data_IF_053874089633
#
_entry.id   IF_053874089633
#
_cell.length_a   1.000
_cell.length_b   1.000
_cell.length_c   1.000
_cell.angle_alpha   90.00
_cell.angle_beta   90.00
_cell.angle_gamma   90.00
#
_symmetry.space_group_name_H-M   'P 1'
#
loop_
_entity.id
_entity.type
_entity.pdbx_description
1 polymer ?
#
# COMPACT_ATOMS: atom_id res chain seq x y z
N UNK A 1 -7.22 5.56 -19.78
CA UNK A 1 -6.62 5.19 -18.22
C UNK A 1 -7.47 5.85 -17.44
N UNK A 2 -7.60 4.63 -15.93
CA UNK A 2 -8.27 5.34 -15.09
C UNK A 2 -7.62 5.90 -14.26
N UNK A 3 -7.63 6.81 -13.33
CA UNK A 3 -7.24 6.84 -12.04
C UNK A 3 -8.32 6.63 -10.74
N UNK A 4 -7.70 6.88 -9.64
CA UNK A 4 -8.51 6.42 -8.90
C UNK A 4 -7.70 6.86 -7.51
N UNK A 5 -8.04 7.59 -6.57
CA UNK A 5 -7.13 8.81 -5.71
C UNK A 5 -8.00 8.30 -4.18
N UNK A 6 -7.53 8.26 -3.18
CA UNK A 6 -7.11 8.45 -1.29
C UNK A 6 -8.35 9.61 -1.19
N UNK A 7 -9.21 10.67 -2.12
CA UNK A 7 -9.97 11.74 -1.90
C UNK A 7 -11.50 11.03 -1.68
N UNK A 8 -11.30 10.07 -2.84
CA UNK A 8 -12.76 9.25 -2.38
C UNK A 8 -12.03 7.18 -2.02
N UNK A 9 -12.32 7.33 -0.46
CA UNK A 9 -11.56 6.24 -0.14
C UNK A 9 -12.69 4.98 -0.05
N UNK A 10 -13.90 5.12 -0.35
CA UNK A 10 -14.89 4.17 -1.18
C UNK A 10 -14.36 3.69 -2.31
N UNK A 11 -14.12 4.62 -3.08
CA UNK A 11 -14.07 4.25 -4.71
C UNK A 11 -12.14 3.19 -4.51
N UNK A 12 -11.71 3.23 -3.44
CA UNK A 12 -10.38 2.75 -3.68
C UNK A 12 -10.71 1.63 -3.15
N UNK A 13 -11.77 0.97 -2.48
CA UNK A 13 -12.34 -0.33 -2.10
C UNK A 13 -13.06 -1.03 -2.92
N UNK A 14 -13.99 0.10 -3.75
CA UNK A 14 -14.93 -0.62 -5.04
C UNK A 14 -13.79 -1.53 -6.02
N UNK A 15 -12.70 -0.87 -6.13
CA UNK A 15 -11.68 -1.12 -7.01
C UNK A 15 -11.49 -2.38 -6.36
N UNK A 16 -11.03 -2.38 -5.30
CA UNK A 16 -10.55 -3.61 -4.86
C UNK A 16 -11.26 -4.76 -4.40
N UNK A 17 -12.76 -4.81 -4.81
CA UNK A 17 -13.53 -5.45 -4.44
C UNK A 17 -13.96 -5.76 -5.76
N UNK A 18 -12.83 -5.74 -6.98
CA UNK A 18 -13.40 -6.31 -8.46
C UNK A 18 -12.71 -7.82 -8.23
N UNK A 19 -13.43 -8.95 -9.00
CA UNK A 19 -13.12 -10.13 -9.16
C UNK A 19 -11.35 -10.77 -9.03
N UNK A 20 -10.87 -9.84 -10.05
CA UNK A 20 -9.25 -9.93 -9.79
C UNK A 20 -8.08 -9.77 -9.22
N UNK A 21 -9.31 -8.71 -8.15
CA UNK A 21 -8.14 -8.40 -7.00
C UNK A 21 -8.86 -8.68 -5.62
N UNK A 22 -9.64 -9.49 -5.25
CA UNK A 22 -10.19 -8.87 -4.08
C UNK A 22 -9.72 -10.17 -3.41
N UNK A 23 -9.44 -10.80 -3.92
CA UNK A 23 -8.43 -12.02 -3.15
C UNK A 23 -6.97 -12.19 -2.65
N UNK A 24 -6.19 -10.95 -3.89
CA UNK A 24 -5.13 -10.96 -4.00
C UNK A 24 -4.30 -10.34 -3.07
N UNK A 25 -2.93 -10.25 -2.83
CA UNK A 25 -2.02 -9.61 -1.73
C UNK A 25 -1.98 -8.19 -2.35
N UNK A 26 -2.07 -8.05 -3.49
CA UNK A 26 -2.65 -6.66 -3.98
C UNK A 26 -3.28 -5.62 -3.41
N UNK A 27 -4.79 -6.33 -3.73
CA UNK A 27 -6.17 -5.95 -3.03
C UNK A 27 -6.21 -5.80 -1.86
N UNK A 28 -5.49 -6.47 -0.80
CA UNK A 28 -5.26 -6.67 0.68
C UNK A 28 -4.75 -5.70 0.88
N UNK A 29 -3.52 -5.45 0.60
CA UNK A 29 -2.31 -4.24 0.84
C UNK A 29 -3.17 -2.90 0.25
N UNK A 30 -4.03 -2.99 -0.69
CA UNK A 30 -4.41 -1.50 -1.18
C UNK A 30 -5.38 -1.29 0.31
N UNK A 31 -6.72 -2.31 0.58
CA UNK A 31 -7.11 -2.09 1.72
C UNK A 31 -6.85 -1.36 2.75
N UNK A 32 -5.77 -2.53 3.31
CA UNK A 32 -4.86 -2.07 4.43
C UNK A 32 -4.43 -0.58 4.59
N UNK A 33 -3.93 0.02 3.39
CA UNK A 33 -3.36 1.55 3.05
C UNK A 33 -5.01 2.37 3.39
N UNK A 34 -6.22 1.94 2.48
CA UNK A 34 -7.38 2.80 3.09
C UNK A 34 -7.72 2.95 3.97
N UNK A 35 -7.64 1.46 5.09
CA UNK A 35 -8.13 1.66 6.39
C UNK A 35 -7.11 1.93 7.74
N UNK A 36 -5.78 2.12 6.59
CA UNK A 36 -5.00 3.07 7.87
C UNK A 36 -4.83 4.46 7.45
N UNK A 37 -5.52 4.95 6.75
CA UNK A 37 -5.65 6.68 6.17
C UNK A 37 -7.07 6.33 6.79
N UNK A 38 -8.06 6.15 6.75
CA UNK A 38 -9.50 5.74 7.46
C UNK A 38 -9.63 6.08 8.95
N UNK A 39 -8.56 5.56 9.77
CA UNK A 39 -8.04 5.27 11.12
C UNK A 39 -6.87 6.34 11.72
N UNK A 40 -6.22 7.03 10.64
CA UNK A 40 -5.28 7.54 10.93
C UNK A 40 -4.09 7.42 11.18
N UNK A 41 -3.95 6.17 11.23
CA UNK A 41 -2.71 5.51 11.78
C UNK A 41 -1.22 5.78 11.15
N UNK A 42 -0.12 5.54 11.62
CA UNK A 42 0.67 5.86 11.16
C UNK A 42 1.32 3.90 10.01
N UNK A 43 1.84 3.73 9.52
CA UNK A 43 3.13 2.79 8.98
C UNK A 43 4.18 3.01 9.26
N UNK A 44 4.58 1.52 9.07
CA UNK A 44 6.05 1.19 9.71
C UNK A 44 6.61 0.82 7.82
N UNK A 45 7.65 1.96 7.31
CA UNK A 45 7.90 1.27 5.86
C UNK A 45 9.12 0.88 6.24
N UNK A 46 9.88 0.20 5.61
CA UNK A 46 11.28 -0.13 5.58
C UNK A 46 11.83 -0.33 3.82
N UNK A 47 12.75 0.63 3.57
CA UNK A 47 13.56 0.49 2.22
C UNK A 47 14.90 -0.05 2.23
N UNK A 48 14.43 -1.58 2.16
CA UNK A 48 15.52 -2.79 1.95
C UNK A 48 17.12 -2.08 1.18
N UNK A 49 16.85 -1.49 -0.08
CA UNK A 49 17.94 -1.06 -0.61
C UNK A 49 18.57 -0.28 0.27
N UNK A 50 18.37 0.76 0.55
CA UNK A 50 18.81 2.15 1.64
C UNK A 50 19.15 1.50 2.73
N UNK A 51 18.52 0.54 3.50
CA UNK A 51 18.49 0.05 5.37
C UNK A 51 18.01 1.34 6.27
N UNK A 52 16.83 1.68 5.68
CA UNK A 52 16.09 2.75 6.37
C UNK A 52 14.61 2.32 6.95
N UNK A 53 14.48 2.37 7.57
CA UNK A 53 13.43 2.24 8.34
C UNK A 53 12.46 3.51 8.77
N UNK A 54 10.95 3.98 8.61
CA UNK A 54 10.29 5.14 9.04
C UNK A 54 9.20 5.08 9.35
N UNK A 55 8.55 5.49 10.70
CA UNK A 55 7.49 5.78 10.69
C UNK A 55 6.63 6.86 9.95
N UNK A 56 6.11 6.22 8.80
CA UNK A 56 4.88 6.96 8.03
C UNK A 56 3.56 7.27 8.16
N UNK A 57 3.10 8.34 8.04
CA UNK A 57 1.38 8.49 8.16
C UNK A 57 1.38 8.98 6.30
N UNK A 58 0.41 8.16 5.85
CA UNK A 58 0.25 8.13 4.57
C UNK A 58 -0.91 9.47 4.69
N UNK A 59 -0.72 10.32 3.59
CA UNK A 59 -1.40 11.44 3.31
C UNK A 59 -2.59 11.56 2.53
N UNK A 60 -1.91 10.69 0.63
CA UNK A 60 -2.90 10.37 0.23
C UNK A 60 -1.75 9.67 -0.65
N UNK A 61 -2.80 8.64 -1.67
CA UNK A 61 -2.36 7.83 -2.63
C UNK A 61 -3.22 7.98 -3.84
N UNK A 62 -2.26 7.74 -5.09
CA UNK A 62 -3.40 7.53 -6.61
C UNK A 62 -2.90 5.96 -6.94
N UNK A 63 -4.09 5.78 -7.85
CA UNK A 63 -3.80 4.32 -8.16
C UNK A 63 -4.05 4.11 -9.83
N UNK A 64 -3.11 4.76 -10.67
CA UNK A 64 -3.68 4.20 -12.37
C UNK A 64 -3.82 3.09 -13.01
N UNK A 65 -4.50 3.03 -13.65
CA UNK A 65 -5.05 1.58 -14.03
C UNK A 65 -5.88 1.46 -15.34
N UNK A 66 -5.79 0.53 -16.33
CA UNK A 66 -6.14 0.10 -17.07
C UNK A 66 -7.60 -1.05 -17.32
N UNK A 67 -8.24 -0.45 -17.62
CA UNK A 67 -9.88 -1.18 -17.38
C UNK A 67 -10.03 -2.57 -18.14
N UNK A 68 -9.91 -3.21 -17.34
CA UNK A 68 -10.12 -5.18 -17.72
C UNK A 68 -9.19 -5.35 -17.30
N UNK A 69 -8.23 -4.74 -16.32
CA UNK A 69 -6.18 -5.02 -16.48
C UNK A 69 -5.92 -4.60 -15.00
N UNK A 70 -7.07 -4.53 -14.09
CA UNK A 70 -6.71 -4.30 -13.25
C UNK A 70 -5.52 -4.91 -11.84
N UNK A 71 -5.09 -4.63 -11.34
CA UNK A 71 -3.80 -4.80 -10.76
C UNK A 71 -2.66 -5.92 -11.54
N UNK A 72 -2.95 -5.52 -12.81
CA UNK A 72 -2.23 -6.73 -13.41
C UNK A 72 -0.48 -5.86 -13.53
N UNK A 73 -0.41 -4.32 -13.96
CA UNK A 73 0.66 -3.35 -14.60
C UNK A 73 0.21 -1.84 -13.44
N UNK A 74 -0.34 -1.67 -12.95
CA UNK A 74 -0.75 -0.24 -12.42
C UNK A 74 0.75 0.65 -11.81
N UNK A 75 0.00 1.82 -11.73
CA UNK A 75 0.67 3.06 -11.01
C UNK A 75 0.46 3.22 -9.80
N UNK A 76 1.01 3.01 -8.59
CA UNK A 76 0.54 3.78 -7.24
C UNK A 76 1.83 5.12 -7.21
N UNK A 77 1.37 5.52 -6.82
CA UNK A 77 1.49 7.05 -5.82
C UNK A 77 1.35 7.05 -4.34
N UNK A 78 1.96 7.05 -3.70
CA UNK A 78 1.93 7.38 -2.37
C UNK A 78 2.65 8.60 -1.24
N UNK A 79 1.91 9.42 -1.09
CA UNK A 79 1.97 10.43 -0.49
C UNK A 79 2.26 10.39 0.95
N UNK A 80 3.52 10.82 2.17
CA UNK A 80 3.05 10.49 3.58
C UNK A 80 4.50 11.38 4.08
N UNK A 81 4.26 11.92 4.96
CA UNK A 81 4.61 12.40 5.58
C UNK A 81 5.84 11.63 7.18
N UNK A 82 7.12 11.66 7.30
CA UNK A 82 7.40 10.91 8.39
C UNK A 82 6.83 11.37 9.64
N UNK A 83 6.80 10.45 11.02
CA UNK A 83 6.31 11.01 11.79
C UNK A 83 6.93 11.87 12.91
N UNK A 84 7.21 13.09 13.21
CA UNK A 84 7.79 14.03 13.85
C UNK A 84 8.62 14.96 12.78
N UNK A 85 8.15 14.99 11.11
CA UNK A 85 8.66 15.55 10.00
C UNK A 85 7.14 15.81 9.34
N UNK A 86 7.88 17.40 9.10
CA UNK A 86 6.48 18.41 8.34
C UNK A 86 7.03 18.24 7.22
N UNK A 87 7.52 17.33 6.39
CA UNK A 87 8.11 17.26 4.73
C UNK A 87 7.43 16.21 4.51
N UNK A 88 6.76 16.68 3.23
CA UNK A 88 5.69 16.08 2.42
C UNK A 88 6.70 15.35 1.63
N UNK A 89 6.72 13.20 1.67
CA UNK A 89 7.44 12.34 0.77
C UNK A 89 6.99 11.67 -0.20
N UNK A 90 6.91 11.61 -1.06
CA UNK A 90 6.72 10.51 -2.33
C UNK A 90 6.94 9.53 -2.48
N UNK A 91 6.71 8.27 -2.54
CA UNK A 91 6.68 6.81 -2.88
C UNK A 91 6.11 6.36 -3.88
N UNK A 92 7.38 6.29 -5.24
CA UNK A 92 6.20 5.41 -6.43
C UNK A 92 6.40 4.29 -7.04
N UNK A 93 5.63 3.72 -7.24
CA UNK A 93 5.41 2.15 -7.93
C UNK A 93 5.06 2.47 -9.40
N UNK A 94 5.84 2.76 -10.62
CA UNK A 94 5.35 2.66 -11.62
C UNK A 94 4.83 1.15 -12.24
N UNK A 95 5.39 0.54 -12.20
CA UNK A 95 4.54 -1.17 -12.56
C UNK A 95 4.33 -2.08 -11.34
N UNK A 96 3.59 -2.16 -10.23
CA UNK A 96 2.81 -3.56 -9.55
C UNK A 96 1.48 -3.38 -9.74
N UNK A 97 1.71 -5.01 -9.29
CA UNK A 97 0.08 -5.05 -9.06
C UNK A 97 0.17 -6.65 -8.11
N UNK A 98 -0.93 -7.69 -8.81
CA UNK A 98 -0.90 -8.92 -7.86
C UNK A 98 0.48 -10.07 -7.69
N UNK A 99 1.37 -10.15 -8.34
CA UNK A 99 2.79 -10.47 -8.44
C UNK A 99 3.83 -10.29 -7.95
N UNK A 100 3.73 -8.80 -7.92
CA UNK A 100 4.68 -7.68 -7.27
C UNK A 100 4.59 -7.32 -5.41
N UNK A 101 3.39 -8.15 -4.92
CA UNK A 101 2.86 -7.57 -3.67
C UNK A 101 2.84 -8.99 -2.99
N UNK A 102 3.70 -9.24 -2.13
CA UNK A 102 4.11 -10.61 -1.10
C UNK A 102 3.43 -10.28 -0.11
N UNK A 103 2.87 -11.19 0.84
CA UNK A 103 2.20 -10.92 2.10
C UNK A 103 3.18 -12.09 2.53
N UNK A 104 3.79 -11.27 3.81
CA UNK A 104 4.71 -11.73 5.00
C UNK A 104 4.10 -12.97 5.52
N UNK A 105 4.26 -13.98 5.36
CA UNK A 105 4.01 -15.49 6.15
C UNK A 105 4.67 -15.22 7.30
N UNK A 106 6.00 -15.04 7.41
CA UNK A 106 6.61 -15.36 8.62
C UNK A 106 6.15 -14.89 9.92
N UNK A 107 5.38 -15.29 11.07
CA UNK A 107 5.29 -15.45 12.20
C UNK A 107 5.79 -14.01 12.86
N UNK A 108 5.08 -12.98 13.38
CA UNK A 108 5.36 -12.07 14.26
C UNK A 108 3.57 -11.21 14.40
N UNK A 109 3.49 -11.60 15.87
CA UNK A 109 1.97 -11.42 16.60
C UNK A 109 0.72 -11.32 16.33
N UNK A 110 0.11 -11.28 16.54
CA UNK A 110 -1.97 -11.20 15.46
C UNK A 110 -2.44 -9.73 15.19
N UNK A 111 -0.96 -8.70 15.50
CA UNK A 111 -1.19 -7.49 15.76
C UNK A 111 -0.96 -6.64 14.56
N UNK A 112 -0.52 -7.27 13.46
CA UNK A 112 0.39 -6.24 12.19
C UNK A 112 0.12 -7.38 10.97
N UNK A 113 -0.50 -7.14 9.86
CA UNK A 113 -0.12 -7.01 8.12
C UNK A 113 0.90 -6.44 7.68
N UNK A 114 2.04 -7.11 7.07
CA UNK A 114 3.07 -6.86 6.59
C UNK A 114 3.39 -7.61 5.30
N UNK A 115 3.72 -6.38 3.99
CA UNK A 115 3.72 -6.70 2.56
C UNK A 115 5.17 -6.52 2.19
N UNK A 116 5.89 -7.21 1.45
CA UNK A 116 7.16 -6.36 0.86
C UNK A 116 6.28 -6.04 -1.02
N UNK A 117 7.04 -5.34 -1.25
CA UNK A 117 6.57 -4.84 -2.42
C UNK A 117 8.14 -4.79 -3.63
N UNK A 118 8.01 -5.47 -4.57
CA UNK A 118 9.35 -5.99 -5.31
C UNK A 118 9.38 -4.54 -6.51
N UNK A 119 10.56 -3.05 -6.75
CA UNK A 119 10.61 -3.19 -7.58
C UNK A 119 11.55 -3.58 -8.61
N UNK A 120 12.52 -3.80 -7.89
CA UNK A 120 13.59 -4.43 -9.01
C UNK A 120 14.26 -5.97 -8.22
N UNK A 121 15.52 -5.95 -9.04
CA UNK A 121 16.08 -7.57 -8.13
C UNK A 121 16.75 -6.64 -6.80
N UNK A 122 17.21 -5.69 -6.41
CA UNK A 122 17.48 -5.53 -5.21
C UNK A 122 16.74 -4.38 -4.34
N UNK A 123 15.57 -3.75 -5.06
CA UNK A 123 14.93 -2.41 -4.51
C UNK A 123 13.53 -3.51 -3.93
N UNK A 124 13.59 -3.01 -2.56
CA UNK A 124 11.80 -3.72 -2.65
C UNK A 124 11.73 -2.69 -0.92
N UNK A 125 10.42 -3.02 -0.72
CA UNK A 125 9.75 -1.94 0.56
C UNK A 125 8.87 -2.75 1.20
N UNK A 126 8.91 -2.88 2.38
CA UNK A 126 7.95 -3.66 3.15
C UNK A 126 6.93 -2.40 3.93
N UNK A 127 5.87 -2.64 4.26
CA UNK A 127 4.86 -2.17 4.94
C UNK A 127 4.38 -2.91 6.00
N UNK A 128 4.44 -2.30 7.11
CA UNK A 128 4.25 -3.18 7.90
C UNK A 128 2.43 -2.09 8.68
N UNK A 129 1.56 -2.96 8.60
CA UNK A 129 0.01 -2.03 8.91
C UNK A 129 -0.45 -2.89 10.48
N UNK A 130 -0.97 -1.72 11.20
CA UNK A 130 -1.06 -1.97 11.89
C UNK A 130 -3.10 -3.03 11.81
N UNK A 131 -3.19 -4.17 12.76
CA UNK A 131 -4.35 -4.99 12.14
C UNK A 131 -5.50 -4.39 13.04
N UNK A 132 -5.52 -2.97 13.56
CA UNK A 132 -6.83 -2.50 14.36
C UNK A 132 -7.28 -2.00 13.62
N UNK A 133 -6.86 -1.32 11.93
CA UNK A 133 -7.23 -0.51 10.90
C UNK A 133 -8.55 -1.15 10.77
N UNK A 134 -8.58 -2.60 10.77
CA UNK A 134 -9.91 -3.48 9.96
C UNK A 134 -11.10 -3.79 11.22
N UNK A 135 -10.94 -3.59 12.30
CA UNK A 135 -11.78 -3.61 13.36
C UNK A 135 -12.50 -2.17 13.70
N UNK A 136 -12.89 -1.14 12.50
CA UNK A 136 -13.88 0.01 12.90
C UNK A 136 -14.74 0.52 11.86
#
# INVERSE_FOLDING_TARGET
MNMITSESLDRCLEYCDIKQLASTNYGTFIRALVYTMKTELPVEVIDNENNIMVKAQPKFFSIAYREGQEGISDSLNIQYVVVGEDELKTLKFEKIGRLDVIQDKKNSTRTFYRYYIKQNKNASYRFTFNRRISKN
#
